data_IF_977952585515
#
_entry.id   IF_977952585515
#
_cell.length_a   1.000
_cell.length_b   1.000
_cell.length_c   1.000
_cell.angle_alpha   90.00
_cell.angle_beta   90.00
_cell.angle_gamma   90.00
#
_symmetry.space_group_name_H-M   'P 1'
#
loop_
_entity.id
_entity.type
_entity.pdbx_description
1 polymer ?
#
# COMPACT_ATOMS: atom_id res chain seq x y z
N UNK A 1 -10.58 -29.87 -6.59
CA UNK A 1 -9.05 -30.04 -6.23
C UNK A 1 -8.79 -28.63 -5.43
N UNK A 2 -8.33 -28.25 -4.13
CA UNK A 2 -8.01 -27.88 -3.76
C UNK A 2 -6.93 -27.09 -4.56
N UNK A 3 -6.58 -25.30 -5.04
CA UNK A 3 -5.76 -25.07 -5.33
C UNK A 3 -5.29 -23.47 -4.48
N UNK A 4 -4.52 -23.85 -4.28
CA UNK A 4 -3.61 -23.00 -3.48
C UNK A 4 -3.75 -21.59 -4.53
N UNK A 5 -3.82 -20.10 -3.91
CA UNK A 5 -3.85 -19.62 -4.59
C UNK A 5 -2.57 -18.56 -4.33
N UNK A 6 -2.08 -17.18 -5.43
CA UNK A 6 -1.01 -16.38 -5.09
C UNK A 6 -1.87 -14.86 -5.73
N UNK A 7 -1.69 -14.26 -4.76
CA UNK A 7 -2.57 -12.72 -5.19
C UNK A 7 -1.45 -11.89 -5.13
N UNK A 8 -1.09 -11.06 -6.50
CA UNK A 8 -0.23 -10.16 -6.46
C UNK A 8 -0.74 -8.58 -6.67
N UNK A 9 -0.37 -8.11 -5.73
CA UNK A 9 -0.86 -6.62 -5.74
C UNK A 9 0.55 -5.67 -5.91
N UNK A 10 -0.02 -4.38 -6.08
CA UNK A 10 0.82 -3.21 -5.80
C UNK A 10 0.31 -2.13 -4.79
N UNK A 11 1.87 -1.97 -4.12
CA UNK A 11 1.43 -0.81 -3.19
C UNK A 11 2.18 0.27 -4.20
N UNK A 12 1.07 0.94 -3.76
CA UNK A 12 1.38 2.31 -4.17
C UNK A 12 1.28 3.48 -3.02
N UNK A 13 2.16 4.23 -2.21
CA UNK A 13 2.04 5.07 -1.71
C UNK A 13 2.05 6.75 -2.05
N UNK A 14 0.98 7.14 -1.14
CA UNK A 14 1.15 8.82 -1.95
C UNK A 14 1.51 9.73 -1.10
N UNK A 15 2.01 10.59 -1.48
CA UNK A 15 1.89 11.77 -0.46
C UNK A 15 1.48 12.93 -0.93
N UNK A 16 0.32 13.52 -0.56
CA UNK A 16 -0.27 14.82 -1.07
C UNK A 16 0.78 16.48 -0.65
N UNK A 17 0.82 16.88 -1.67
CA UNK A 17 1.61 18.05 -1.81
C UNK A 17 1.72 19.16 -0.41
N UNK A 18 1.00 19.47 0.22
CA UNK A 18 0.61 19.84 1.29
C UNK A 18 1.70 19.36 2.95
N UNK A 19 2.07 17.34 2.93
CA UNK A 19 2.12 16.62 3.67
C UNK A 19 3.75 16.43 3.68
N UNK A 20 4.69 17.30 2.71
CA UNK A 20 6.13 16.69 2.93
C UNK A 20 6.75 16.87 3.90
N UNK A 21 6.67 17.71 4.96
CA UNK A 21 6.99 17.80 6.05
C UNK A 21 6.57 16.70 7.42
N UNK A 22 5.51 15.39 6.83
CA UNK A 22 5.44 14.29 7.86
C UNK A 22 6.26 13.09 7.81
N UNK A 23 6.43 12.84 8.95
CA UNK A 23 7.62 11.63 9.02
C UNK A 23 6.06 10.64 8.43
N UNK A 24 7.33 9.86 7.83
CA UNK A 24 6.59 8.66 6.91
C UNK A 24 7.25 7.57 6.87
N UNK A 25 6.86 6.66 7.05
CA UNK A 25 7.21 4.88 7.22
C UNK A 25 8.31 4.72 5.84
N UNK A 26 9.80 3.95 6.25
CA UNK A 26 10.77 3.96 4.99
C UNK A 26 10.14 2.38 4.33
N UNK A 27 10.57 2.94 3.51
CA UNK A 27 9.88 1.63 2.12
C UNK A 27 10.48 0.23 2.65
N UNK A 28 11.52 0.26 3.17
CA UNK A 28 11.47 -0.97 4.63
C UNK A 28 10.24 -1.48 5.22
N UNK A 29 9.92 -0.58 6.26
CA UNK A 29 8.80 -1.00 7.18
C UNK A 29 7.58 -1.65 6.54
N UNK A 30 7.01 -0.88 4.97
CA UNK A 30 6.71 -0.90 4.22
C UNK A 30 6.60 -2.35 3.54
N UNK A 31 7.52 -2.70 3.52
CA UNK A 31 7.65 -4.13 3.05
C UNK A 31 7.72 -4.99 4.09
N UNK A 32 8.17 -4.57 5.49
CA UNK A 32 7.70 -5.71 6.60
C UNK A 32 6.10 -5.61 6.87
N UNK A 33 5.39 -4.58 6.55
CA UNK A 33 4.38 -4.53 6.66
C UNK A 33 3.48 -5.22 5.80
N UNK A 34 3.95 -5.72 4.49
CA UNK A 34 3.22 -6.23 3.77
C UNK A 34 3.64 -7.73 3.58
N UNK A 35 4.94 -7.85 3.50
CA UNK A 35 5.55 -9.00 2.98
C UNK A 35 6.30 -10.10 4.11
N UNK A 36 6.01 -9.79 5.35
CA UNK A 36 7.09 -10.64 6.23
C UNK A 36 6.04 -11.85 6.10
N UNK A 37 7.06 -12.77 6.18
CA UNK A 37 6.26 -14.63 6.07
C UNK A 37 5.37 -14.59 7.42
N UNK A 38 4.32 -15.57 7.06
CA UNK A 38 3.53 -16.40 8.79
C UNK A 38 4.13 -16.54 9.63
N UNK A 39 4.25 -16.27 10.81
CA UNK A 39 4.50 -16.47 12.04
C UNK A 39 5.66 -15.75 12.32
N UNK A 40 6.31 -14.16 11.49
CA UNK A 40 7.17 -13.58 11.81
C UNK A 40 6.72 -12.37 12.38
N UNK A 41 6.90 -11.90 13.50
CA UNK A 41 6.31 -11.04 14.13
C UNK A 41 7.21 -9.87 14.50
N UNK A 42 7.26 -8.63 14.01
CA UNK A 42 8.19 -7.35 14.13
C UNK A 42 7.25 -6.68 15.37
N UNK A 43 7.53 -5.91 16.66
CA UNK A 43 7.19 -5.39 17.84
C UNK A 43 6.45 -4.23 17.41
N UNK A 44 6.83 -3.67 16.47
CA UNK A 44 6.91 -2.46 16.19
C UNK A 44 6.09 -2.21 15.14
N UNK A 45 6.83 -2.77 13.74
CA UNK A 45 5.88 -2.69 12.27
C UNK A 45 4.56 -3.76 12.48
N UNK A 46 4.82 -5.14 12.62
CA UNK A 46 4.26 -6.64 12.54
C UNK A 46 3.89 -6.86 13.87
N UNK A 47 3.35 -6.69 15.20
CA UNK A 47 3.19 -7.21 16.34
C UNK A 47 2.08 -8.23 16.11
N UNK A 48 1.25 -8.27 15.01
CA UNK A 48 -0.46 -9.08 15.22
C UNK A 48 -0.13 -9.90 13.98
N UNK A 49 1.02 -9.45 12.91
CA UNK A 49 1.43 -10.13 11.69
C UNK A 49 1.38 -8.89 10.64
N UNK A 50 2.17 -9.69 9.30
CA UNK A 50 1.55 -9.01 8.30
C UNK A 50 0.46 -8.93 7.44
N UNK A 51 0.16 -8.23 6.92
CA UNK A 51 -0.86 -8.24 5.56
C UNK A 51 -0.25 -9.95 4.87
N UNK A 52 0.52 -10.13 4.24
CA UNK A 52 0.22 -11.54 4.08
C UNK A 52 0.06 -12.67 5.23
N UNK A 53 0.59 -12.25 6.29
CA UNK A 53 0.52 -13.30 7.17
C UNK A 53 -1.43 -13.46 7.69
N UNK A 54 -2.00 -12.19 7.68
CA UNK A 54 -3.59 -12.11 7.63
C UNK A 54 -4.19 -12.91 6.88
N UNK A 55 -3.93 -12.58 5.33
CA UNK A 55 -4.27 -13.78 4.69
C UNK A 55 -4.19 -14.88 4.63
N UNK A 56 -2.40 -15.04 4.68
CA UNK A 56 -2.20 -16.77 5.06
C UNK A 56 -3.05 -17.12 5.71
N UNK A 57 -3.58 -17.00 7.16
CA UNK A 57 -4.20 -17.95 7.82
C UNK A 57 -5.59 -17.74 8.00
N UNK A 58 -6.13 -16.45 7.59
CA UNK A 58 -7.08 -15.85 7.50
C UNK A 58 -8.36 -17.07 5.81
N UNK A 59 -7.25 -17.57 5.12
CA UNK A 59 -7.43 -18.75 4.05
C UNK A 59 -7.21 -20.05 4.38
N UNK A 60 -6.64 -20.12 5.76
CA UNK A 60 -6.59 -21.35 6.43
C UNK A 60 -5.08 -22.41 5.13
N UNK A 61 -4.25 -21.28 4.86
CA UNK A 61 -2.66 -21.44 4.41
C UNK A 61 -3.05 -21.73 2.66
N UNK A 62 -4.12 -21.24 2.44
CA UNK A 62 -4.73 -21.29 0.77
C UNK A 62 -4.32 -20.66 -0.15
N UNK A 63 -4.48 -19.44 0.64
CA UNK A 63 -4.31 -17.75 -0.44
C UNK A 63 -2.86 -17.21 0.28
N UNK A 64 -1.57 -17.12 -0.58
CA UNK A 64 -0.07 -16.23 -0.16
C UNK A 64 -0.72 -14.90 -0.77
N UNK A 65 -0.59 -13.66 -0.57
CA UNK A 65 -0.53 -12.44 -1.13
C UNK A 65 1.06 -12.15 -1.23
N UNK A 66 1.55 -11.51 -2.52
CA UNK A 66 2.63 -11.21 -2.84
C UNK A 66 2.39 -9.51 -3.58
N UNK A 67 3.46 -8.84 -2.31
CA UNK A 67 2.87 -7.63 -2.32
C UNK A 67 4.23 -6.46 -3.03
N UNK A 68 4.26 -6.13 -3.94
CA UNK A 68 5.22 -5.39 -5.12
C UNK A 68 5.28 -3.85 -4.71
N UNK A 69 5.82 -3.95 -3.84
CA UNK A 69 5.84 -2.34 -3.41
C UNK A 69 6.49 -1.23 -4.15
N UNK A 70 6.49 0.05 -4.68
CA UNK A 70 6.83 0.77 -5.89
C UNK A 70 8.60 1.24 -5.11
N UNK A 71 9.48 0.97 -5.62
CA UNK A 71 10.90 1.19 -5.20
C UNK A 71 11.38 2.67 -4.87
N UNK A 72 11.28 4.05 -5.67
CA UNK A 72 10.87 5.03 -5.47
C UNK A 72 10.16 5.90 -4.41
N UNK A 73 9.65 4.70 -3.80
CA UNK A 73 8.84 5.34 -2.40
C UNK A 73 7.69 6.01 -2.43
N UNK A 74 7.76 7.06 -1.70
CA UNK A 74 6.31 7.77 -2.05
C UNK A 74 6.43 8.66 -2.64
N UNK A 75 5.53 8.96 -3.70
CA UNK A 75 4.59 9.39 -4.98
C UNK A 75 4.16 11.11 -4.91
N UNK A 76 4.80 11.85 -4.66
CA UNK A 76 4.23 13.43 -4.25
C UNK A 76 3.46 13.26 -5.36
N UNK A 77 1.95 13.79 -4.99
CA UNK A 77 1.26 14.20 -5.84
C UNK A 77 0.99 15.85 -5.82
N UNK A 78 0.59 16.36 -6.77
CA UNK A 78 0.28 18.10 -7.14
C UNK A 78 -0.40 18.37 -6.75
N UNK A 79 -1.45 17.90 -5.84
CA UNK A 79 -2.43 19.01 -5.26
C UNK A 79 -2.51 18.32 -3.63
N UNK A 80 -3.10 19.40 -2.54
CA UNK A 80 -3.35 18.51 -1.53
C UNK A 80 -4.44 17.89 -0.49
N UNK A 81 -4.10 17.11 0.08
CA UNK A 81 -5.34 15.71 0.61
C UNK A 81 -6.95 16.84 0.82
N UNK A 82 -6.93 17.99 1.05
CA UNK A 82 -8.49 18.73 0.41
C UNK A 82 -9.10 18.59 -0.64
N UNK A 83 -7.46 18.79 -1.85
CA UNK A 83 -8.19 18.45 -3.24
C UNK A 83 -8.48 17.90 -3.38
N UNK A 84 -7.81 16.17 -3.02
CA UNK A 84 -8.27 15.30 -3.66
C UNK A 84 -9.74 14.44 -2.48
N UNK A 85 -9.53 15.03 -1.83
CA UNK A 85 -10.59 14.84 -0.66
C UNK A 85 -12.32 15.14 -1.02
N UNK A 86 -12.32 16.61 -1.99
CA UNK A 86 -13.23 17.29 -2.26
C UNK A 86 -14.21 17.75 -1.54
N UNK A 87 -13.92 17.96 0.21
CA UNK A 87 -14.66 18.36 0.99
C UNK A 87 -16.01 16.78 1.25
N UNK A 88 -15.18 15.53 0.79
CA UNK A 88 -16.20 14.75 1.09
C UNK A 88 -15.68 13.24 1.49
N UNK A 89 -16.69 12.61 2.39
CA UNK A 89 -15.80 11.34 3.04
C UNK A 89 -16.18 10.03 2.15
N UNK A 90 -14.91 9.01 2.24
CA UNK A 90 -15.49 7.75 1.39
C UNK A 90 -15.07 8.26 0.17
N UNK A 91 -14.95 7.13 -0.59
CA UNK A 91 -14.35 6.88 -2.21
C UNK A 91 -15.32 7.49 -3.54
N UNK A 92 -16.16 7.55 -3.07
CA UNK A 92 -17.67 7.16 -4.43
C UNK A 92 -17.54 8.89 -4.45
N UNK A 93 -17.17 9.59 -3.94
CA UNK A 93 -17.62 11.54 -3.97
C UNK A 93 -16.29 11.98 -4.14
N UNK A 94 -15.26 11.17 -4.20
CA UNK A 94 -13.73 12.21 -3.78
C UNK A 94 -12.79 11.99 -5.16
N UNK A 95 -12.19 13.08 -5.33
CA UNK A 95 -11.29 12.94 -6.24
C UNK A 95 -9.46 12.08 -6.64
N UNK A 96 -10.04 10.83 -5.48
CA UNK A 96 -8.69 9.91 -5.26
C UNK A 96 -8.69 9.43 -6.31
N UNK A 97 -9.66 9.14 -7.37
CA UNK A 97 -9.17 8.58 -8.88
C UNK A 97 -8.10 9.04 -9.51
N UNK A 98 -8.77 10.68 -9.12
CA UNK A 98 -7.34 11.62 -10.00
C UNK A 98 -6.11 11.28 -8.89
N UNK A 99 -5.76 11.16 -8.04
CA UNK A 99 -4.39 10.91 -7.43
C UNK A 99 -3.85 9.50 -7.40
N UNK A 100 -4.64 8.50 -7.89
CA UNK A 100 -4.36 7.25 -8.62
C UNK A 100 -3.93 7.35 -9.82
N UNK A 101 -4.55 7.85 -10.13
CA UNK A 101 -4.01 8.34 -12.14
C UNK A 101 -2.82 9.01 -11.81
N UNK A 102 -2.67 9.83 -11.41
CA UNK A 102 -2.03 10.60 -11.73
C UNK A 102 -0.12 9.71 -11.02
N UNK A 103 -0.28 9.06 -9.69
CA UNK A 103 0.60 7.88 -9.35
C UNK A 103 0.91 6.59 -10.17
N UNK A 104 -0.19 6.61 -10.95
CA UNK A 104 0.35 5.03 -12.13
C UNK A 104 1.18 5.90 -13.05
N UNK A 105 0.63 6.84 -13.27
CA UNK A 105 1.42 7.87 -14.50
C UNK A 105 3.07 8.12 -14.02
N UNK A 106 2.86 8.44 -12.97
CA UNK A 106 4.38 8.75 -12.42
C UNK A 106 5.26 7.29 -11.87
N UNK A 107 4.54 6.28 -12.13
CA UNK A 107 5.46 4.76 -11.76
C UNK A 107 5.77 4.79 -13.77
N UNK A 108 4.84 4.99 -14.65
CA UNK A 108 4.87 3.97 -15.55
C UNK A 108 5.85 4.72 -16.57
N UNK A 109 6.36 6.18 -15.87
CA UNK A 109 7.45 7.15 -16.89
C UNK A 109 9.09 6.96 -16.29
N UNK A 110 8.84 6.23 -15.25
CA UNK A 110 10.12 5.47 -14.56
C UNK A 110 10.57 4.25 -14.68
N UNK A 111 9.82 3.89 -15.33
CA UNK A 111 10.13 1.94 -15.09
C UNK A 111 10.01 1.88 -17.54
#
# INVERSE_FOLDING_TARGET
>A
AIVDGELHNLIVLLRFSDHKDRALPSIADIDILFNSPPGEFQSDITPTGSVQHVFYQSSYGRLTIKSTIYPAGWIDLSNTESHYASGKKGLSSSRLHEALLESLAAIFVLM
#
